data_IF_151924156197
#
_entry.id   IF_151924156197
#
_cell.length_a   1.000
_cell.length_b   1.000
_cell.length_c   1.000
_cell.angle_alpha   90.00
_cell.angle_beta   90.00
_cell.angle_gamma   90.00
#
_symmetry.space_group_name_H-M   'P 1'
#
loop_
_entity.id
_entity.type
_entity.pdbx_description
1 polymer ?
#
# COMPACT_ATOMS: atom_id res chain seq x y z
N UNK A 1 -7.17 1.68 -4.90
CA UNK A 1 -6.70 2.44 -3.64
C UNK A 1 -7.70 3.25 -2.58
N UNK A 2 -9.07 3.53 -2.77
CA UNK A 2 -9.43 3.92 -1.83
C UNK A 2 -9.35 3.29 -0.51
N UNK A 3 -9.95 2.13 -0.29
CA UNK A 3 -10.61 0.52 0.64
C UNK A 3 -8.79 0.64 1.34
N UNK A 4 -7.78 0.47 0.56
CA UNK A 4 -6.59 0.57 0.80
C UNK A 4 -5.54 1.55 1.71
N UNK A 5 -6.33 2.43 1.28
CA UNK A 5 -5.75 3.97 2.05
C UNK A 5 -6.39 4.34 3.32
N UNK A 6 -7.50 3.79 3.10
CA UNK A 6 -8.58 3.86 4.38
C UNK A 6 -8.18 2.58 5.09
N UNK A 7 -7.85 1.54 4.96
CA UNK A 7 -7.43 0.45 5.90
C UNK A 7 -5.90 1.31 6.56
N UNK A 8 -4.70 1.71 6.06
CA UNK A 8 -3.64 2.01 6.41
C UNK A 8 -3.65 3.43 7.32
N UNK A 9 -4.44 4.08 7.13
CA UNK A 9 -5.33 5.19 8.15
C UNK A 9 -5.61 4.84 9.72
N UNK A 10 -6.57 3.39 9.28
CA UNK A 10 -7.04 3.13 10.09
C UNK A 10 -5.85 2.28 11.43
N UNK A 11 -4.83 2.58 10.56
CA UNK A 11 -3.50 1.64 11.17
C UNK A 11 -3.54 -0.06 11.07
N UNK A 12 -4.59 -0.48 10.30
CA UNK A 12 -4.39 -1.57 10.08
C UNK A 12 -3.35 -1.93 8.98
N UNK A 13 -2.63 -2.92 9.25
CA UNK A 13 -2.03 -3.27 8.69
C UNK A 13 -2.54 -4.41 7.33
N UNK A 14 -1.69 -4.02 6.24
CA UNK A 14 -1.93 -4.96 4.99
C UNK A 14 -1.35 -6.95 5.23
N UNK A 15 -2.08 -7.13 4.71
CA UNK A 15 -1.52 -9.00 4.26
C UNK A 15 -0.35 -8.86 3.31
N UNK A 16 0.04 -9.65 2.75
CA UNK A 16 1.23 -9.72 2.32
C UNK A 16 0.76 -9.92 0.64
N UNK A 17 -0.81 -10.88 0.81
CA UNK A 17 -1.45 -10.64 -0.75
C UNK A 17 -2.11 -9.03 -0.99
N UNK A 18 -2.60 -8.52 -0.27
CA UNK A 18 -2.80 -7.09 -0.19
C UNK A 18 -2.01 -6.32 -0.45
N UNK A 19 -0.92 -6.47 0.06
CA UNK A 19 0.61 -5.85 -0.21
C UNK A 19 1.21 -6.06 -1.62
N UNK A 20 0.86 -7.16 -1.97
CA UNK A 20 1.59 -7.76 -3.93
C UNK A 20 0.76 -7.12 -4.63
N UNK A 21 -0.87 -6.99 -4.47
CA UNK A 21 -1.77 -6.68 -5.37
C UNK A 21 -1.59 -5.27 -5.75
N UNK A 22 -1.60 -4.41 -4.34
CA UNK A 22 -1.71 -3.41 -4.82
C UNK A 22 -0.39 -2.33 -5.36
N UNK A 23 0.91 -3.22 -4.93
CA UNK A 23 1.93 -2.42 -5.99
C UNK A 23 2.04 -3.38 -7.30
N UNK A 24 1.77 -4.44 -7.55
CA UNK A 24 1.24 -4.81 -8.55
C UNK A 24 0.11 -3.82 -9.96
N UNK A 25 -0.75 -3.25 -8.93
CA UNK A 25 -1.74 -2.31 -9.78
C UNK A 25 -0.85 -0.75 -9.85
N UNK A 26 0.08 -0.47 -8.91
CA UNK A 26 0.68 0.47 -9.26
C UNK A 26 1.97 0.80 -10.44
N UNK A 27 2.62 -0.77 -10.46
CA UNK A 27 3.36 -0.91 -11.72
C UNK A 27 2.81 -1.43 -12.61
N UNK A 28 1.76 -1.53 -13.16
CA UNK A 28 0.71 -1.75 -14.10
C UNK A 28 0.17 -0.16 -14.96
N UNK A 29 0.33 1.27 -13.68
CA UNK A 29 -0.07 2.23 -13.91
C UNK A 29 -1.58 2.35 -14.00
N UNK A 30 -2.24 1.47 -12.53
CA UNK A 30 -3.58 1.61 -12.75
C UNK A 30 -4.21 2.72 -11.61
N UNK A 31 -3.18 3.48 -11.46
CA UNK A 31 -2.69 4.93 -9.90
C UNK A 31 -2.35 5.80 -10.46
N UNK A 32 -2.71 7.25 -9.92
CA UNK A 32 -2.03 8.13 -10.44
C UNK A 32 -1.41 9.06 -9.07
N UNK A 33 -0.12 9.70 -9.67
CA UNK A 33 0.55 10.86 -8.68
C UNK A 33 0.09 10.96 -7.36
N UNK A 34 -0.65 11.52 -7.37
CA UNK A 34 -1.20 11.90 -5.88
C UNK A 34 -1.82 10.94 -4.93
N UNK A 35 -2.72 9.71 -5.40
CA UNK A 35 -3.00 8.54 -5.04
C UNK A 35 -1.63 7.90 -4.77
N UNK A 36 -0.62 7.21 -5.28
CA UNK A 36 0.45 6.75 -4.88
C UNK A 36 1.42 7.36 -4.04
N UNK A 37 1.38 8.90 -4.27
CA UNK A 37 2.29 9.66 -2.89
C UNK A 37 1.14 9.42 -1.55
N UNK A 38 -0.04 9.62 -2.05
CA UNK A 38 -0.98 9.21 -0.57
C UNK A 38 -0.50 7.82 0.20
N UNK A 39 -0.81 7.06 -0.75
CA UNK A 39 -0.55 5.66 0.06
C UNK A 39 1.05 5.66 0.46
N UNK A 40 1.94 6.22 -0.10
CA UNK A 40 3.63 5.82 0.51
C UNK A 40 3.36 6.59 1.81
N UNK A 41 2.72 8.04 1.65
CA UNK A 41 2.70 8.97 3.04
C UNK A 41 2.07 8.33 4.13
N UNK A 42 0.81 7.28 3.81
CA UNK A 42 -0.02 6.79 5.09
C UNK A 42 0.65 6.08 5.34
N UNK A 43 1.54 5.01 4.78
CA UNK A 43 2.05 3.67 4.86
C UNK A 43 3.45 4.75 5.77
N UNK A 44 3.79 5.17 5.28
CA UNK A 44 5.19 5.75 6.41
C UNK A 44 4.45 6.04 7.82
N UNK A 45 3.41 6.97 7.54
CA UNK A 45 3.16 7.58 8.62
C UNK A 45 2.42 6.42 9.92
N UNK A 46 1.89 4.88 9.53
CA UNK A 46 1.57 3.84 9.65
C UNK A 46 2.56 3.27 10.75
N UNK A 47 4.07 3.04 10.03
CA UNK A 47 5.00 2.37 10.02
C UNK A 47 4.47 1.10 9.10
N UNK A 48 5.55 0.62 8.02
CA UNK A 48 5.57 -0.92 7.39
C UNK A 48 6.00 -2.24 8.40
N UNK A 49 5.33 -2.90 8.01
CA UNK A 49 5.54 -4.42 8.32
C UNK A 49 6.36 -5.34 7.44
N UNK A 50 7.31 -6.53 8.16
CA UNK A 50 7.78 -7.31 7.43
C UNK A 50 6.81 -8.09 6.53
N UNK A 51 5.64 -8.18 6.52
CA UNK A 51 4.83 -8.77 5.38
C UNK A 51 3.83 -7.52 4.00
N UNK A 52 3.86 -6.53 4.72
CA UNK A 52 4.36 -5.65 3.94
C UNK A 52 5.10 -4.81 2.73
N UNK A 53 6.70 -4.90 3.55
CA UNK A 53 7.42 -4.82 2.76
C UNK A 53 7.45 -5.90 2.02
N UNK A 54 7.80 -7.48 2.07
CA UNK A 54 7.63 -8.92 1.32
C UNK A 54 6.41 -8.83 0.42
N UNK A 55 5.72 -8.15 0.82
CA UNK A 55 4.35 -8.18 -0.56
C UNK A 55 5.12 -7.47 -1.40
N UNK A 56 5.53 -6.07 -1.21
CA UNK A 56 5.87 -5.28 -2.15
C UNK A 56 6.96 -5.75 -3.35
N UNK A 57 7.30 -6.84 -2.72
CA UNK A 57 9.03 -7.26 -3.54
C UNK A 57 8.86 -8.38 -4.19
N UNK A 58 7.86 -8.94 -4.13
CA UNK A 58 6.97 -9.73 -4.82
C UNK A 58 7.47 -9.57 -6.63
#
# INVERSE_FOLDING_TARGET
MKQILEQILDKQNLTRDEAFNVMSSIMSGEFDDPQIAGFLMALRAKGETVDEITGFAL
#
